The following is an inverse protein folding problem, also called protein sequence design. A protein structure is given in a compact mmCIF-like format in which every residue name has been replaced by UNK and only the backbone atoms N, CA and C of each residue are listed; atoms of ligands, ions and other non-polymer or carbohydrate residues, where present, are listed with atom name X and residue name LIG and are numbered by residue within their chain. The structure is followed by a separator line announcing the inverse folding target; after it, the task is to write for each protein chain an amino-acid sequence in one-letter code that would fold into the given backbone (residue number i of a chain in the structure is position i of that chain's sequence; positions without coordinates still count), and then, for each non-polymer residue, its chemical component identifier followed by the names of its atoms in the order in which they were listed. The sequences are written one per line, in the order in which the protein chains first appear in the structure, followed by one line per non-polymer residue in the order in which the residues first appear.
data_IF_633801344349
#
_entry.id   IF_633801344349
#
_cell.length_a   1.000
_cell.length_b   1.000
_cell.length_c   1.000
_cell.angle_alpha   90.00
_cell.angle_beta   90.00
_cell.angle_gamma   90.00
#
_symmetry.space_group_name_H-M   'P 1'
#
loop_
_entity.id
_entity.type
_entity.pdbx_description
1 polymer ?
#
# COMPACT_ATOMS: atom_id res chain seq x y z
N UNK A 1 13.85 20.31 -0.39
CA UNK A 1 14.02 20.31 0.39
C UNK A 1 14.57 18.81 1.25
N UNK A 2 13.03 17.85 1.45
CA UNK A 2 12.80 16.65 2.16
C UNK A 2 14.20 15.83 1.41
N UNK A 3 14.86 14.81 1.86
CA UNK A 3 15.71 13.76 2.05
C UNK A 3 14.98 12.62 1.34
N UNK A 4 13.52 12.04 1.56
CA UNK A 4 12.82 11.28 1.16
C UNK A 4 11.37 11.64 1.99
N UNK A 5 10.57 10.71 1.60
CA UNK A 5 8.45 10.60 2.12
C UNK A 5 8.51 9.16 2.47
N UNK A 6 7.18 9.47 3.44
CA UNK A 6 6.81 8.33 3.65
C UNK A 6 4.94 8.12 3.08
N UNK A 7 4.30 7.26 2.51
CA UNK A 7 3.60 6.90 2.00
C UNK A 7 2.65 6.33 3.22
N UNK A 8 1.57 7.26 3.30
CA UNK A 8 0.84 7.13 4.24
C UNK A 8 -0.26 5.43 3.76
N UNK A 9 0.09 4.58 4.32
CA UNK A 9 -0.80 3.52 3.78
C UNK A 9 -1.67 2.78 4.68
N UNK A 10 -1.96 3.47 6.03
CA UNK A 10 -2.75 2.96 7.12
C UNK A 10 -3.77 3.58 7.52
N UNK A 11 -4.38 3.17 8.70
CA UNK A 11 -5.27 3.82 9.58
C UNK A 11 -7.15 4.31 8.69
N UNK A 12 -7.01 3.05 7.94
CA UNK A 12 -8.47 3.22 7.12
C UNK A 12 -8.38 4.30 5.71
N UNK A 13 -7.46 5.33 5.66
CA UNK A 13 -7.21 6.45 4.83
C UNK A 13 -7.22 5.95 3.02
N UNK A 14 -7.03 6.21 2.16
CA UNK A 14 -7.02 5.88 1.11
C UNK A 14 -6.57 4.86 0.23
N UNK A 15 -5.08 4.75 0.41
CA UNK A 15 -4.10 3.56 0.46
C UNK A 15 -4.83 2.64 1.11
N UNK A 16 -5.05 2.33 2.07
CA UNK A 16 -5.54 1.39 3.13
C UNK A 16 -7.03 1.00 2.56
N UNK A 17 -8.05 1.86 2.08
CA UNK A 17 -9.15 1.42 1.78
C UNK A 17 -9.06 0.56 0.61
N UNK A 18 -8.06 0.65 -0.69
CA UNK A 18 -7.48 0.08 -1.55
C UNK A 18 -7.25 -1.24 -1.09
N UNK A 19 -6.74 -1.29 -0.12
CA UNK A 19 -6.12 -2.43 0.82
C UNK A 19 -6.66 -3.15 1.06
N UNK A 20 -7.65 -3.13 2.11
CA UNK A 20 -8.40 -3.72 2.72
C UNK A 20 -9.85 -4.36 1.80
N UNK A 21 -10.45 -5.67 2.15
CA UNK A 21 -11.54 -6.39 1.23
C UNK A 21 -13.14 -5.95 2.10
N UNK A 22 -12.88 -5.26 3.44
CA UNK A 22 -13.70 -4.40 3.91
C UNK A 22 -14.08 -3.40 3.41
N UNK A 23 -13.31 -2.64 2.79
CA UNK A 23 -13.58 -1.09 2.11
C UNK A 23 -13.72 -1.44 0.77
N UNK A 24 -12.99 -2.21 0.19
CA UNK A 24 -12.73 -2.35 -1.31
C UNK A 24 -13.48 -3.22 -1.69
N UNK A 25 -14.17 -2.46 -2.68
CA UNK A 25 -15.80 -3.47 -3.41
C UNK A 25 -15.63 -3.39 -4.75
N UNK A 26 -14.52 -3.12 -5.33
CA UNK A 26 -14.75 -2.63 -6.46
C UNK A 26 -14.27 -4.20 -7.43
N UNK A 27 -15.49 -3.95 -8.92
CA UNK A 27 -14.97 -4.63 -9.56
C UNK A 27 -14.08 -4.79 -10.92
N UNK A 28 -13.16 -3.65 -10.79
CA UNK A 28 -12.19 -3.28 -11.81
C UNK A 28 -10.90 -3.71 -11.27
N UNK A 29 -10.08 -3.74 -11.98
CA UNK A 29 -8.44 -3.75 -12.05
C UNK A 29 -7.77 -3.12 -11.11
N UNK A 30 -8.88 -2.87 -9.81
CA UNK A 30 -8.24 -2.09 -8.58
C UNK A 30 -9.14 -2.86 -7.21
N UNK A 31 -9.77 -3.97 -7.74
CA UNK A 31 -10.42 -4.35 -6.82
C UNK A 31 -10.26 -6.13 -6.92
N UNK A 32 -10.77 -6.60 -5.84
CA UNK A 32 -11.08 -8.01 -6.13
C UNK A 32 -9.38 -8.94 -5.53
N UNK A 33 -8.61 -9.51 -6.17
CA UNK A 33 -7.81 -9.79 -6.03
C UNK A 33 -6.25 -9.10 -5.16
N UNK A 34 -5.97 -9.31 -4.42
CA UNK A 34 -4.59 -8.76 -3.83
C UNK A 34 -4.00 -8.22 -4.95
N UNK A 35 -3.59 -8.56 -5.72
CA UNK A 35 -2.49 -8.25 -7.49
C UNK A 35 -3.48 -7.21 -7.33
N UNK A 36 -4.71 -7.26 -7.14
CA UNK A 36 -5.56 -5.68 -7.96
C UNK A 36 -5.32 -4.81 -7.50
N UNK A 37 -5.88 -5.09 -5.70
CA UNK A 37 -5.74 -4.21 -4.36
C UNK A 37 -4.54 -3.56 -4.18
N UNK A 38 -3.43 -4.16 -4.18
CA UNK A 38 -2.36 -3.56 -4.45
C UNK A 38 -1.62 -2.28 -5.24
N UNK A 39 -2.44 -2.80 -6.74
CA UNK A 39 -2.12 -1.85 -7.54
C UNK A 39 -1.73 -0.16 -7.76
N UNK A 40 -3.24 0.34 -7.12
CA UNK A 40 -3.01 1.62 -6.43
C UNK A 40 -1.54 1.84 -5.99
N UNK A 41 -1.04 1.41 -4.78
CA UNK A 41 -0.01 1.50 -3.85
C UNK A 41 1.17 1.10 -5.09
N UNK A 42 1.21 0.21 -5.80
CA UNK A 42 2.31 0.37 -6.40
C UNK A 42 2.61 1.45 -7.71
N UNK A 43 1.30 1.36 -8.26
CA UNK A 43 1.53 3.04 -9.10
C UNK A 43 1.92 4.07 -8.13
N UNK A 44 1.67 4.31 -7.32
CA UNK A 44 2.33 5.42 -6.24
C UNK A 44 3.22 5.56 -6.52
N UNK A 45 4.42 4.11 -5.96
CA UNK A 45 5.76 4.00 -5.47
C UNK A 45 6.40 4.18 -7.14
N UNK A 46 6.38 3.35 -7.92
CA UNK A 46 6.34 3.53 -9.40
C UNK A 46 6.30 5.02 -9.72
N UNK A 47 5.35 5.79 -9.73
CA UNK A 47 5.10 6.92 -9.54
C UNK A 47 6.07 7.74 -9.41
N UNK A 48 6.07 8.01 -8.34
CA UNK A 48 7.64 9.16 -7.17
C UNK A 48 8.82 8.06 -8.15
N UNK A 49 9.41 7.40 -8.14
CA UNK A 49 10.54 6.79 -8.45
C UNK A 49 10.62 7.22 -10.54
N UNK A 50 9.54 6.84 -10.76
CA UNK A 50 9.53 7.39 -12.57
C UNK A 50 9.73 8.63 -12.69
N UNK A 51 9.24 9.99 -11.38
CA UNK A 51 9.51 11.31 -12.12
C UNK A 51 10.62 11.73 -11.63
N UNK A 52 11.64 11.00 -10.66
CA UNK A 52 12.88 11.13 -10.08
C UNK A 52 12.75 11.93 -9.18
N UNK A 53 11.70 12.26 -8.55
CA UNK A 53 11.89 12.93 -7.27
C UNK A 53 12.64 12.08 -5.91
N UNK A 54 12.43 11.16 -6.07
CA UNK A 54 13.10 9.94 -5.22
C UNK A 54 13.23 8.61 -5.21
N UNK A 55 14.62 8.28 -5.02
CA UNK A 55 14.87 6.83 -5.76
C UNK A 55 14.04 5.72 -4.44
N UNK A 56 14.00 4.81 -4.92
CA UNK A 56 13.28 3.45 -3.98
C UNK A 56 13.83 3.87 -2.62
N UNK A 57 14.93 3.86 -2.23
CA UNK A 57 15.65 3.88 -1.10
C UNK A 57 15.06 5.22 0.04
N UNK A 58 14.69 5.77 -0.58
CA UNK A 58 14.28 7.00 0.18
C UNK A 58 12.93 7.60 0.13
N UNK A 59 11.61 6.09 -0.45
CA UNK A 59 10.39 5.96 0.23
C UNK A 59 10.56 4.65 1.16
N UNK A 60 9.56 5.57 2.33
CA UNK A 60 8.87 4.51 3.14
C UNK A 60 7.41 4.35 2.90
N UNK A 61 6.59 3.18 3.36
CA UNK A 61 5.89 3.48 3.67
C UNK A 61 5.23 2.67 4.88
N UNK A 62 4.09 3.02 5.24
CA UNK A 62 3.26 2.87 6.85
C UNK A 62 2.07 2.06 6.35
N UNK A 63 1.85 1.05 7.34
CA UNK A 63 0.77 -0.02 6.63
C UNK A 63 0.27 0.10 8.34
N UNK A 64 -1.22 -0.59 8.31
CA UNK A 64 -1.80 -0.71 9.73
C UNK A 64 -2.71 -2.41 9.65
N UNK A 65 -1.61 -3.08 9.59
CA UNK A 65 -2.17 -4.79 9.53
C UNK A 65 -3.22 -5.38 10.41
N UNK A 66 -3.27 -4.88 12.08
CA UNK A 66 -4.34 -4.80 12.84
C UNK A 66 -5.14 -4.38 13.02
N UNK A 67 -5.00 -2.76 12.30
CA UNK A 67 -6.10 -1.91 12.44
C UNK A 67 -7.81 -2.24 12.30
N UNK A 68 -8.44 -1.62 13.03
CA UNK A 68 -9.72 -1.35 12.87
C UNK A 68 -11.18 -0.15 12.74
N UNK A 69 -10.16 0.71 12.70
CA UNK A 69 -10.49 2.51 12.18
C UNK A 69 -10.85 2.58 11.16
N UNK A 70 -12.27 2.97 10.78
CA UNK A 70 -12.50 3.68 9.55
C UNK A 70 -12.48 2.37 8.96
N UNK A 71 -13.66 1.63 9.07
CA UNK A 71 -13.93 0.41 8.07
C UNK A 71 -12.37 -0.77 7.73
N UNK A 72 -11.67 -0.90 8.74
CA UNK A 72 -10.59 -1.32 8.64
C UNK A 72 -11.11 -2.83 8.98
N UNK A 73 -10.02 -4.02 9.43
CA UNK A 73 -10.57 -5.04 10.00
C UNK A 73 -11.00 -6.33 9.12
N UNK A 74 -10.65 -6.48 7.85
CA UNK A 74 -10.76 -7.44 6.70
C UNK A 74 -10.27 -8.75 7.13
N UNK A 75 -11.19 -9.60 7.15
CA UNK A 75 -10.89 -11.01 7.26
C UNK A 75 -9.67 -11.38 6.77
N UNK A 76 -9.02 -11.30 5.64
CA UNK A 76 -7.90 -11.40 4.90
C UNK A 76 -7.15 -10.38 5.03
N UNK A 77 -6.70 -9.96 6.37
CA UNK A 77 -5.75 -9.08 6.23
C UNK A 77 -4.29 -9.53 6.82
N UNK A 78 -4.40 -10.63 7.29
CA UNK A 78 -2.99 -11.67 7.64
C UNK A 78 -2.23 -11.69 6.07
N UNK A 79 -3.40 -12.58 5.19
CA UNK A 79 -2.69 -12.87 4.01
C UNK A 79 -2.55 -11.91 3.01
N UNK A 80 -3.22 -10.93 3.24
CA UNK A 80 -3.51 -9.59 2.30
C UNK A 80 -1.63 -8.59 2.72
N UNK A 81 -1.58 -8.24 3.81
CA UNK A 81 -0.52 -7.85 4.08
C UNK A 81 0.49 -8.22 4.25
N UNK A 82 0.80 -10.00 4.75
CA UNK A 82 1.72 -10.46 4.02
C UNK A 82 1.92 -10.18 2.78
N UNK A 83 1.08 -10.50 1.88
CA UNK A 83 0.85 -10.12 0.05
C UNK A 83 1.57 -8.84 -0.22
N UNK A 84 1.01 -7.92 0.65
CA UNK A 84 2.21 -6.16 0.35
C UNK A 84 3.16 -6.20 0.63
N UNK A 85 3.72 -6.59 2.06
CA UNK A 85 5.29 -6.58 2.71
C UNK A 85 6.24 -7.46 1.23
N UNK A 86 5.77 -8.34 1.15
CA UNK A 86 6.44 -9.56 0.03
C UNK A 86 6.51 -8.69 -1.41
N UNK A 87 5.29 -8.26 -2.33
CA UNK A 87 5.51 -7.40 -2.89
C UNK A 87 6.60 -6.09 -3.21
N UNK A 88 5.96 -5.60 -1.90
CA UNK A 88 7.28 -4.29 -2.03
C UNK A 88 8.56 -4.46 -1.63
N UNK A 89 9.05 -5.75 -0.99
CA UNK A 89 10.80 -5.98 -0.76
C UNK A 89 11.49 -6.12 -2.14
N UNK A 90 10.56 -6.09 -3.29
CA UNK A 90 10.97 -6.29 -4.51
C UNK A 90 11.53 -4.90 -4.55
N UNK A 91 11.17 -3.48 -4.60
CA UNK A 91 11.33 -2.28 -4.66
C UNK A 91 13.08 -1.53 -3.88
N UNK A 92 12.95 -2.77 -2.75
CA UNK A 92 14.25 -1.85 -2.00
C UNK A 92 14.21 -0.45 -1.80
N UNK A 93 12.95 -0.69 -1.42
CA UNK A 93 12.35 0.51 -0.27
C UNK A 93 13.43 1.32 1.41
N UNK A 94 12.81 2.19 1.71
CA UNK A 94 13.90 2.42 2.66
C UNK A 94 13.24 1.82 4.00
N UNK A 95 11.44 1.75 4.34
CA UNK A 95 11.60 0.95 5.07
C UNK A 95 10.04 0.52 4.60
N UNK A 96 9.02 -0.66 5.77
CA UNK A 96 8.24 -0.99 5.91
C UNK A 96 7.53 -0.72 7.45
#
# INVERSE_FOLDING_TARGET
GFDGVEIHGANGYLVDQFLQSSSNIRTDEYGGSFENRIRFLKEIIEGIIESGAYPANRIGLRISPNGAFGGMGSEDNFEMFTYVAAELNKYGMAYL
#
